data_IF_089369980750
#
_entry.id   IF_089369980750
#
_cell.length_a   1.000
_cell.length_b   1.000
_cell.length_c   1.000
_cell.angle_alpha   90.00
_cell.angle_beta   90.00
_cell.angle_gamma   90.00
#
_symmetry.space_group_name_H-M   'P 1'
#
loop_
_entity.id
_entity.type
_entity.pdbx_description
1 polymer ?
#
# COMPACT_ATOMS: atom_id res chain seq x y z
N UNK A 1 -21.22 14.91 13.81
CA UNK A 1 -19.61 13.78 13.29
C UNK A 1 -20.32 12.64 12.80
N UNK A 2 -21.29 11.89 13.17
CA UNK A 2 -21.91 10.78 12.46
C UNK A 2 -22.38 11.45 11.22
N UNK A 3 -23.20 11.96 10.68
CA UNK A 3 -23.34 12.46 9.24
C UNK A 3 -22.23 12.73 8.41
N UNK A 4 -21.08 13.30 8.60
CA UNK A 4 -19.70 13.23 7.91
C UNK A 4 -19.41 11.65 7.65
N UNK A 5 -19.21 10.83 8.50
CA UNK A 5 -19.21 9.57 8.53
C UNK A 5 -19.93 8.91 7.34
N UNK A 6 -21.22 9.11 7.46
CA UNK A 6 -22.06 8.10 6.44
C UNK A 6 -21.71 8.90 4.92
N UNK A 7 -21.42 10.09 5.36
CA UNK A 7 -21.54 10.41 3.96
C UNK A 7 -20.32 9.90 3.08
N UNK A 8 -19.11 10.14 3.60
CA UNK A 8 -17.81 9.30 3.46
C UNK A 8 -18.16 8.04 3.00
N UNK A 9 -18.56 7.05 3.88
CA UNK A 9 -18.87 5.51 3.65
C UNK A 9 -19.38 5.65 2.12
N UNK A 10 -20.71 6.56 1.69
CA UNK A 10 -21.59 6.58 0.36
C UNK A 10 -20.67 7.09 -0.60
N UNK A 11 -19.66 8.00 -0.20
CA UNK A 11 -18.72 7.91 -1.59
C UNK A 11 -17.39 6.80 -1.80
N UNK A 12 -17.04 6.46 -0.60
CA UNK A 12 -16.30 4.90 -1.22
C UNK A 12 -17.25 4.40 -1.48
N UNK A 13 -18.15 3.63 -1.26
CA UNK A 13 -19.16 2.75 -1.67
C UNK A 13 -19.38 3.17 -3.19
N UNK A 14 -19.85 4.57 -3.80
CA UNK A 14 -19.56 4.86 -5.02
C UNK A 14 -18.35 4.61 -6.09
N UNK A 15 -17.38 5.41 -5.23
CA UNK A 15 -16.70 5.10 -5.91
C UNK A 15 -16.03 3.45 -6.41
N UNK A 16 -16.27 2.79 -5.67
CA UNK A 16 -15.97 0.79 -5.58
C UNK A 16 -17.17 0.57 -6.70
N UNK A 17 -18.56 1.28 -6.82
CA UNK A 17 -18.97 0.86 -7.81
C UNK A 17 -18.56 1.49 -9.62
N UNK A 18 -18.00 2.64 -8.98
CA UNK A 18 -17.49 3.23 -10.28
C UNK A 18 -16.05 2.04 -10.89
N UNK A 19 -15.50 1.85 -9.92
CA UNK A 19 -14.31 1.27 -10.35
C UNK A 19 -14.65 -0.48 -11.18
N UNK A 20 -15.85 -1.11 -10.31
CA UNK A 20 -16.24 -2.30 -10.87
C UNK A 20 -17.09 -2.03 -12.09
N UNK A 21 -17.81 -1.19 -12.13
CA UNK A 21 -18.57 -1.11 -13.36
C UNK A 21 -17.42 -0.52 -14.11
N UNK A 22 -16.42 -0.19 -14.51
CA UNK A 22 -15.57 0.04 -15.60
C UNK A 22 -15.08 -1.39 -16.37
N UNK A 23 -14.89 -2.63 -15.48
CA UNK A 23 -14.30 -3.79 -16.34
C UNK A 23 -13.01 -3.35 -16.68
N UNK A 24 -12.28 -3.30 -15.68
CA UNK A 24 -11.25 -3.01 -16.27
C UNK A 24 -10.32 -4.13 -15.91
N UNK A 25 -8.99 -4.60 -17.26
CA UNK A 25 -8.30 -5.23 -16.87
C UNK A 25 -7.08 -5.56 -16.51
N UNK A 26 -6.97 -4.18 -15.53
CA UNK A 26 -5.96 -4.39 -14.56
C UNK A 26 -6.33 -2.98 -13.88
N UNK A 27 -5.27 -3.02 -12.49
CA UNK A 27 -5.57 -1.66 -11.98
C UNK A 27 -4.37 -1.57 -10.98
N UNK A 28 -3.39 -0.34 -11.33
CA UNK A 28 -2.27 0.29 -10.65
C UNK A 28 -2.29 1.03 -9.46
N UNK A 29 -2.14 0.51 -8.73
CA UNK A 29 -2.25 0.90 -6.99
C UNK A 29 -1.02 1.65 -6.70
N UNK A 30 -0.92 2.71 -6.33
CA UNK A 30 0.29 3.82 -5.87
C UNK A 30 -0.49 3.68 -4.42
N UNK A 31 0.50 3.11 -3.62
CA UNK A 31 0.29 3.34 -2.09
C UNK A 31 1.78 3.38 -1.57
N UNK A 32 1.93 3.75 -0.17
CA UNK A 32 2.44 4.23 0.79
C UNK A 32 3.20 2.55 1.68
N UNK A 33 4.24 2.33 1.58
CA UNK A 33 4.75 1.28 2.52
C UNK A 33 4.82 1.96 4.02
N UNK A 34 4.44 1.80 5.08
CA UNK A 34 5.17 2.70 6.44
C UNK A 34 5.53 1.54 7.11
N UNK A 35 6.86 0.95 6.44
CA UNK A 35 7.57 -0.30 7.73
C UNK A 35 7.06 -1.73 7.76
N UNK A 36 5.87 -1.72 6.66
CA UNK A 36 4.81 -2.89 6.88
C UNK A 36 5.70 -4.11 6.21
N UNK A 37 5.88 -4.29 5.38
CA UNK A 37 6.26 -4.70 4.40
C UNK A 37 8.40 -4.78 4.23
N UNK A 38 8.49 -3.22 3.68
CA UNK A 38 10.13 -3.03 3.66
C UNK A 38 10.45 -2.01 4.82
N UNK A 39 11.68 -2.41 5.64
CA UNK A 39 12.34 -1.87 6.69
C UNK A 39 13.66 -1.23 5.96
N UNK A 40 13.75 -0.34 7.51
CA UNK A 40 15.24 0.38 7.03
C UNK A 40 16.34 -0.23 6.34
N UNK A 41 16.31 -1.26 6.31
CA UNK A 41 17.33 -2.12 5.85
C UNK A 41 17.28 -2.32 4.05
N UNK A 42 15.98 -1.65 3.61
CA UNK A 42 15.67 -2.39 2.10
C UNK A 42 14.57 -1.06 1.95
N UNK A 43 14.42 0.10 2.19
CA UNK A 43 13.55 0.96 2.17
C UNK A 43 13.98 2.05 0.35
N UNK A 44 12.94 1.06 -0.33
CA UNK A 44 13.46 1.90 -1.59
C UNK A 44 12.58 3.00 -1.94
N UNK A 45 12.63 3.99 -2.64
CA UNK A 45 12.51 5.38 -2.87
C UNK A 45 10.68 5.09 -3.90
N UNK A 46 10.97 3.81 -4.68
CA UNK A 46 10.28 3.25 -5.33
C UNK A 46 10.30 1.90 -5.70
N UNK A 47 9.23 1.24 -5.45
CA UNK A 47 8.91 -0.35 -5.88
C UNK A 47 7.93 -0.29 -6.22
N UNK A 48 8.47 -1.24 -7.42
CA UNK A 48 6.58 -2.00 -8.24
C UNK A 48 6.84 -3.21 -8.01
N UNK A 49 6.08 -3.81 -7.36
CA UNK A 49 5.73 -5.50 -7.37
C UNK A 49 5.25 -6.00 -9.03
N UNK A 50 6.11 -6.99 -9.24
CA UNK A 50 5.99 -7.76 -10.21
C UNK A 50 5.59 -9.55 -10.15
N UNK A 51 5.32 -9.81 -8.63
CA UNK A 51 4.87 -11.30 -8.66
C UNK A 51 3.78 -11.94 -9.66
N UNK A 52 3.22 -12.57 -9.76
CA UNK A 52 2.29 -13.52 -10.52
C UNK A 52 1.32 -13.43 -9.38
N UNK A 53 1.23 -13.54 -8.13
CA UNK A 53 0.02 -13.32 -7.04
C UNK A 53 0.96 -12.31 -5.90
N UNK A 54 -0.49 -11.32 -5.05
CA UNK A 54 -0.06 -10.98 -4.11
C UNK A 54 -1.26 -11.58 -3.11
N UNK A 55 0.12 -12.10 -1.60
CA UNK A 55 -1.29 -12.88 -0.68
C UNK A 55 -1.67 -12.14 0.28
N UNK A 56 -3.10 -12.12 0.41
CA UNK A 56 -3.40 -11.13 1.61
C UNK A 56 -3.78 -12.33 2.68
N UNK A 57 -3.28 -11.42 3.97
CA UNK A 57 -3.53 -12.00 4.77
C UNK A 57 -4.53 -11.47 6.06
N UNK A 58 -5.14 -12.05 6.81
CA UNK A 58 -6.24 -11.18 8.20
C UNK A 58 -4.79 -11.04 8.88
N UNK A 59 -5.59 -9.27 9.60
CA UNK A 59 -4.76 -8.77 10.22
C UNK A 59 -4.09 -9.67 11.86
N UNK A 60 -3.17 -8.92 11.85
CA UNK A 60 -2.58 -9.74 13.02
C UNK A 60 -2.51 -8.86 14.09
N UNK A 61 -3.02 -8.29 15.44
CA UNK A 61 -3.14 -7.54 16.02
C UNK A 61 -1.65 -7.53 17.08
N UNK A 62 -0.81 -6.33 16.99
CA UNK A 62 0.50 -6.79 18.35
C UNK A 62 0.21 -6.85 19.72
N UNK A 63 0.59 -7.45 20.45
CA UNK A 63 0.16 -7.07 22.15
C UNK A 63 0.08 -5.30 21.94
N UNK A 64 -0.89 -5.46 23.15
CA UNK A 64 -1.04 -3.89 24.08
C UNK A 64 -2.02 -2.98 22.68
N UNK A 65 -2.40 -3.31 21.31
CA UNK A 65 -3.25 -2.43 21.10
C UNK A 65 -4.31 -2.20 21.30
N UNK A 66 -4.70 -1.05 21.29
CA UNK A 66 -5.97 -0.74 21.42
C UNK A 66 -6.83 -1.40 20.84
N UNK A 67 -8.01 -1.74 21.67
CA UNK A 67 -9.37 -2.58 20.57
C UNK A 67 -9.98 -2.10 19.39
N UNK A 68 -9.81 -0.65 19.90
CA UNK A 68 -11.02 0.15 19.15
C UNK A 68 -10.11 0.48 17.64
N UNK A 69 -8.79 0.13 17.39
CA UNK A 69 -7.64 0.26 16.49
C UNK A 69 -7.62 -0.99 15.62
N UNK A 70 -7.70 -1.83 16.82
CA UNK A 70 -7.47 -3.56 15.82
C UNK A 70 -9.19 -3.93 15.20
N UNK A 71 -9.93 -3.65 15.59
CA UNK A 71 -11.14 -3.53 15.07
C UNK A 71 -11.24 -2.56 13.84
N UNK A 72 -10.32 -1.55 13.56
CA UNK A 72 -10.40 -0.73 12.20
C UNK A 72 -9.82 -1.47 11.34
N UNK A 73 -8.41 -2.04 11.97
CA UNK A 73 -7.63 -2.25 10.55
C UNK A 73 -7.97 -3.88 10.36
N UNK A 74 -8.86 -5.13 11.55
CA UNK A 74 -9.32 -6.11 10.61
C UNK A 74 -10.29 -5.93 9.87
N UNK A 75 -10.81 -4.55 9.58
CA UNK A 75 -11.62 -3.82 8.14
C UNK A 75 -11.14 -4.05 7.49
N UNK A 76 -9.64 -3.60 7.27
CA UNK A 76 -9.11 -3.07 6.02
C UNK A 76 -8.38 -4.05 5.57
N UNK A 77 -8.30 -5.25 5.96
CA UNK A 77 -7.96 -6.70 5.53
C UNK A 77 -8.44 -7.62 4.90
N UNK A 78 -8.61 -8.60 4.46
CA UNK A 78 -8.91 -9.97 4.01
C UNK A 78 -9.13 -10.81 5.93
N UNK A 79 -10.34 -11.29 5.76
CA UNK A 79 -11.08 -12.26 6.78
C UNK A 79 -10.40 -13.68 6.69
N UNK A 80 -9.59 -13.72 5.55
CA UNK A 80 -8.89 -15.60 5.31
C UNK A 80 -8.06 -14.65 4.26
N UNK A 81 -6.91 -16.04 4.28
CA UNK A 81 -5.70 -16.04 3.34
C UNK A 81 -6.22 -16.13 1.66
N UNK A 82 -5.68 -15.13 1.14
CA UNK A 82 -5.90 -14.89 -0.46
C UNK A 82 -5.03 -14.59 -1.27
N UNK A 83 -4.82 -15.46 -2.24
CA UNK A 83 -4.30 -15.31 -3.48
C UNK A 83 -4.85 -14.11 -4.71
N UNK A 84 -4.46 -12.90 -4.74
CA UNK A 84 -4.76 -12.12 -5.42
C UNK A 84 -4.12 -11.75 -6.86
N UNK A 85 -4.37 -12.11 -8.37
CA UNK A 85 -3.82 -12.09 -9.43
C UNK A 85 -2.92 -10.42 -9.32
N UNK A 86 -1.98 -10.40 -9.62
CA UNK A 86 -0.81 -9.14 -10.11
C UNK A 86 -1.09 -9.40 -12.09
N UNK A 87 -0.97 -8.42 -12.54
CA UNK A 87 -0.95 -8.15 -14.02
C UNK A 87 0.20 -8.29 -14.03
N UNK A 88 1.31 -9.14 -14.00
CA UNK A 88 2.66 -9.16 -14.27
C UNK A 88 3.34 -8.49 -15.41
N UNK A 89 2.31 -9.00 -16.45
CA UNK A 89 3.39 -8.20 -17.80
C UNK A 89 3.38 -6.98 -17.42
N UNK A 90 1.86 -6.30 -17.31
CA UNK A 90 2.02 -4.92 -17.01
C UNK A 90 2.89 -4.25 -16.11
N UNK A 91 3.22 -4.67 -14.74
CA UNK A 91 4.24 -4.46 -13.80
C UNK A 91 5.90 -4.48 -14.71
N UNK A 92 5.91 -5.74 -15.00
CA UNK A 92 7.16 -5.63 -15.87
C UNK A 92 7.22 -4.52 -17.09
N UNK A 93 6.51 -4.22 -17.79
CA UNK A 93 6.46 -3.28 -19.25
C UNK A 93 6.39 -1.65 -18.07
N UNK A 94 5.83 -2.40 -16.63
CA UNK A 94 5.90 -0.21 -15.88
C UNK A 94 7.55 -0.17 -15.62
N UNK A 95 7.90 -1.74 -14.83
CA UNK A 95 9.20 -1.36 -14.70
C UNK A 95 10.69 -0.63 -15.62
N UNK A 96 10.15 -1.69 -16.89
CA UNK A 96 10.81 -1.17 -18.03
C UNK A 96 10.71 0.41 -18.26
N UNK A 97 9.93 0.72 -18.35
CA UNK A 97 9.26 1.90 -19.13
C UNK A 97 10.21 3.17 -17.69
N UNK A 98 10.07 2.73 -16.42
CA UNK A 98 10.61 3.83 -16.02
C UNK A 98 11.93 4.05 -15.78
N UNK A 99 12.86 2.55 -15.73
CA UNK A 99 14.22 2.59 -15.98
C UNK A 99 14.51 3.48 -17.13
N UNK A 100 13.88 3.23 -17.98
CA UNK A 100 14.10 4.16 -19.36
C UNK A 100 14.52 5.42 -19.67
N UNK A 101 13.12 6.13 -18.42
CA UNK A 101 12.94 7.60 -17.98
C UNK A 101 13.64 8.00 -16.83
N UNK A 102 14.85 7.38 -16.66
CA UNK A 102 15.86 7.41 -15.42
C UNK A 102 15.36 7.21 -13.80
N UNK A 103 14.27 6.65 -13.44
CA UNK A 103 13.83 6.21 -12.45
C UNK A 103 14.77 5.20 -11.81
N UNK A 104 15.05 5.27 -10.68
CA UNK A 104 15.70 4.69 -9.65
C UNK A 104 14.33 3.86 -8.92
N UNK A 105 14.43 2.62 -9.77
CA UNK A 105 13.12 1.37 -9.66
C UNK A 105 13.64 0.43 -8.43
N UNK A 106 13.44 0.18 -7.93
CA UNK A 106 13.29 -1.29 -6.88
C UNK A 106 12.15 -2.00 -7.71
N UNK A 107 12.67 -3.31 -7.52
CA UNK A 107 11.55 -4.46 -7.87
C UNK A 107 11.62 -5.52 -6.64
N UNK A 108 10.43 -6.05 -6.44
CA UNK A 108 10.00 -6.89 -6.00
C UNK A 108 9.41 -8.09 -7.18
N UNK A 109 9.44 -9.54 -6.69
CA UNK A 109 8.51 -10.28 -7.21
C UNK A 109 7.97 -11.68 -6.20
N UNK A 110 8.24 -11.20 -4.82
CA UNK A 110 7.60 -11.84 -3.63
C UNK A 110 7.60 -10.94 -2.59
N UNK A 111 6.62 -11.44 -1.69
CA UNK A 111 6.55 -10.57 -0.14
C UNK A 111 7.51 -11.01 0.52
N UNK A 112 8.19 -10.13 1.38
CA UNK A 112 8.96 -10.70 2.57
C UNK A 112 8.39 -11.50 3.18
N UNK A 113 9.23 -12.70 4.09
CA UNK A 113 8.56 -14.08 4.38
C UNK A 113 7.64 -13.61 5.74
N UNK A 114 6.30 -14.55 5.63
CA UNK A 114 5.46 -14.49 6.50
C UNK A 114 4.56 -12.94 6.51
N UNK A 115 4.79 -11.71 5.83
CA UNK A 115 4.23 -10.78 5.01
C UNK A 115 2.89 -11.05 3.84
N UNK A 116 2.02 -10.39 4.13
CA UNK A 116 0.73 -10.65 3.20
C UNK A 116 1.11 -9.06 2.64
N UNK A 117 0.02 -8.89 2.47
CA UNK A 117 -0.07 -7.39 1.12
C UNK A 117 0.31 -6.07 2.58
N UNK A 118 -0.01 -5.22 1.81
CA UNK A 118 0.01 -3.80 2.79
C UNK A 118 -1.37 -3.23 3.29
N UNK A 119 -1.57 -2.30 4.15
CA UNK A 119 -2.80 -1.63 4.49
C UNK A 119 -2.96 -1.02 3.16
N UNK A 120 -2.13 -0.21 2.18
CA UNK A 120 -3.01 0.25 1.42
C UNK A 120 -3.30 -0.74 -0.22
N UNK A 121 -2.94 -1.48 0.23
CA UNK A 121 -3.13 -2.66 -1.23
C UNK A 121 -4.43 -3.39 -0.37
N UNK A 122 -4.62 -3.83 0.54
CA UNK A 122 -5.91 -4.49 1.15
C UNK A 122 -6.89 -3.74 1.50
N UNK A 123 -6.80 -2.32 2.01
CA UNK A 123 -8.05 -1.38 1.58
C UNK A 123 -8.90 -1.38 -0.02
N UNK A 124 -7.72 -1.30 -0.51
CA UNK A 124 -8.48 -1.44 -2.18
C UNK A 124 -9.04 -2.96 -2.47
N UNK A 125 -8.39 -4.09 -1.89
CA UNK A 125 -8.93 -5.32 -2.44
C UNK A 125 -10.45 -5.42 -1.46
N UNK A 126 -10.90 -5.06 -0.33
CA UNK A 126 -11.12 -5.22 0.48
C UNK A 126 -12.85 -4.17 0.34
N UNK A 127 -12.05 -2.86 0.49
CA UNK A 127 -13.56 -1.90 0.10
C UNK A 127 -13.95 -1.31 -1.09
N UNK A 128 -12.91 -1.12 -2.14
CA UNK A 128 -12.73 -0.75 -3.61
C UNK A 128 -13.19 -1.65 -4.44
N UNK A 129 -12.46 -3.23 -4.66
CA UNK A 129 -12.88 -3.98 -5.40
C UNK A 129 -13.94 -5.34 -4.94
N UNK A 130 -14.56 -5.19 -3.24
CA UNK A 130 -15.14 -5.91 -2.44
C UNK A 130 -14.63 -7.21 -3.14
N UNK A 131 -13.30 -7.65 -2.74
CA UNK A 131 -12.36 -9.60 -2.99
C UNK A 131 -13.09 -9.30 -4.24
N UNK A 132 -13.30 -8.70 -5.15
CA UNK A 132 -13.11 -8.83 -7.04
C UNK A 132 -11.78 -8.94 -7.74
N UNK A 133 -11.25 -10.27 -7.51
CA UNK A 133 -10.36 -10.61 -8.27
C UNK A 133 -9.39 -9.63 -9.71
N UNK A 134 -9.51 -8.76 -9.63
CA UNK A 134 -9.24 -7.36 -10.91
C UNK A 134 -7.37 -7.36 -10.55
N UNK A 135 -6.97 -8.02 -11.56
CA UNK A 135 -5.75 -7.90 -11.77
C UNK A 135 -5.08 -6.80 -11.28
N UNK A 136 -3.70 -6.56 -10.36
CA UNK A 136 -3.77 -4.78 -9.51
C UNK A 136 -1.97 -5.34 -10.08
N UNK A 137 -1.18 -3.81 -10.06
CA UNK A 137 -0.04 -3.46 -10.22
C UNK A 137 0.17 -2.65 -8.98
N UNK A 138 0.98 -2.95 -7.91
CA UNK A 138 1.03 -2.05 -6.69
C UNK A 138 2.47 -1.73 -7.13
N UNK A 139 2.50 -0.62 -6.50
CA UNK A 139 3.84 0.38 -6.83
C UNK A 139 3.78 0.93 -5.36
N UNK A 140 4.75 0.91 -4.40
CA UNK A 140 4.94 1.51 -3.23
C UNK A 140 6.47 2.46 -3.18
N UNK A 141 5.58 3.74 -2.99
CA UNK A 141 6.55 4.70 -2.50
C UNK A 141 6.70 4.68 -0.71
N UNK A 142 8.06 5.08 -0.56
CA UNK A 142 8.55 5.06 0.75
C UNK A 142 8.82 6.31 1.42
N UNK A 143 7.70 6.85 2.50
CA UNK A 143 8.40 8.31 3.22
C UNK A 143 9.48 8.66 2.88
N UNK A 144 10.65 9.25 2.25
CA UNK A 144 11.61 9.30 2.71
C UNK A 144 11.46 9.77 4.12
N UNK A 145 11.83 9.36 4.90
CA UNK A 145 12.32 10.41 6.29
C UNK A 145 14.47 10.26 6.38
N UNK A 146 14.14 11.98 5.67
CA UNK A 146 15.25 12.63 5.85
C UNK A 146 16.10 11.93 7.54
N UNK A 147 17.29 11.37 7.40
CA UNK A 147 18.04 11.03 9.05
C UNK A 147 17.77 12.94 9.33
N UNK A 148 17.29 12.62 10.52
CA UNK A 148 17.28 14.01 11.57
C UNK A 148 19.03 14.32 12.09
N UNK A 149 19.37 15.46 11.47
CA UNK A 149 20.90 15.77 11.70
C UNK A 149 21.01 16.51 13.00
N UNK A 150 21.24 15.89 13.91
CA UNK A 150 21.04 16.29 15.22
C UNK A 150 22.11 17.47 15.55
N UNK A 151 23.16 17.85 14.36
CA UNK A 151 23.58 18.73 14.62
C UNK A 151 22.83 20.21 14.69
N UNK A 152 21.79 19.92 13.78
CA UNK A 152 20.76 21.56 12.73
C UNK A 152 20.16 22.07 14.06
N UNK A 153 19.56 20.91 15.46
CA UNK A 153 18.55 21.51 17.12
C UNK A 153 19.65 22.84 17.55
N UNK A 154 20.81 22.80 17.32
CA UNK A 154 21.73 24.16 18.54
C UNK A 154 21.82 25.33 17.94
N UNK A 155 21.40 25.54 16.60
CA UNK A 155 21.96 26.73 16.24
C UNK A 155 20.80 27.99 16.71
N UNK A 156 21.09 28.33 17.63
CA UNK A 156 20.96 29.02 18.63
C UNK A 156 21.23 30.35 17.76
N UNK A 157 20.18 31.16 16.72
CA UNK A 157 21.00 32.91 16.61
C UNK A 157 21.78 33.61 17.54
N UNK A 158 23.26 33.56 17.50
CA UNK A 158 23.86 34.77 18.38
C UNK A 158 23.31 36.30 18.32
N UNK A 159 22.35 36.82 19.28
CA UNK A 159 22.19 37.77 19.26
C UNK A 159 23.42 39.25 19.51
N UNK A 160 23.28 39.57 18.37
CA UNK A 160 24.34 40.73 18.46
C UNK A 160 23.62 42.09 18.17
#
# INVERSE_FOLDING_TARGET
MAGRLVEARGHVEHLADAILGAELDALIIVGDDQNELYLQDNHAALLVYYGETITALPYKAAPGRAEWLVRASERQYSAFAYDYPVAHDLARHLIDMLIDSDFDVSTASALPRGKGESHSVAFIHTQLLRNTPVPIVPVFLTPISRPTNPRRRDATPSAT
#
